data_IF_258812025915
#
_entry.id   IF_258812025915
#
_cell.length_a   1.000
_cell.length_b   1.000
_cell.length_c   1.000
_cell.angle_alpha   90.00
_cell.angle_beta   90.00
_cell.angle_gamma   90.00
#
_symmetry.space_group_name_H-M   'P 1'
#
loop_
_entity.id
_entity.type
_entity.pdbx_description
1 polymer ?
#
# COMPACT_ATOMS: atom_id res chain seq x y z
N UNK A 1 18.68 19.72 -4.66
CA UNK A 1 18.34 18.57 -6.04
C UNK A 1 18.08 17.21 -5.07
N UNK A 2 18.82 16.78 -4.79
CA UNK A 2 19.01 14.96 -4.07
C UNK A 2 17.62 15.15 -2.70
N UNK A 3 18.25 15.91 -1.71
CA UNK A 3 17.37 16.06 -0.92
C UNK A 3 16.26 16.67 -0.93
N UNK A 4 15.90 17.40 -1.87
CA UNK A 4 14.29 17.53 -2.17
C UNK A 4 13.42 16.09 -2.99
N UNK A 5 14.31 15.42 -3.30
CA UNK A 5 13.87 14.34 -4.24
C UNK A 5 13.56 13.37 -3.42
N UNK A 6 14.37 13.42 -2.12
CA UNK A 6 14.56 12.15 -1.16
C UNK A 6 13.41 12.30 0.07
N UNK A 7 12.95 13.88 0.10
CA UNK A 7 11.89 14.43 1.40
C UNK A 7 10.60 14.00 0.29
N UNK A 8 10.49 14.37 -0.53
CA UNK A 8 9.12 13.98 -1.14
C UNK A 8 9.03 12.47 -1.72
N UNK A 9 10.08 11.71 -1.86
CA UNK A 9 9.66 9.75 -1.79
C UNK A 9 9.14 9.76 -0.49
N UNK A 10 10.45 10.15 0.75
CA UNK A 10 9.67 9.93 2.24
C UNK A 10 7.98 9.82 2.42
N UNK A 11 8.10 11.35 2.04
CA UNK A 11 6.49 11.91 2.15
C UNK A 11 5.22 11.39 1.61
N UNK A 12 5.79 10.70 0.50
CA UNK A 12 4.30 9.64 -0.67
C UNK A 12 4.78 8.78 0.40
N UNK A 13 5.49 8.07 1.05
CA UNK A 13 5.75 6.67 1.33
C UNK A 13 4.94 6.98 2.59
N UNK A 14 4.97 7.95 3.20
CA UNK A 14 4.49 7.46 5.11
C UNK A 14 3.05 8.23 4.52
N UNK A 15 2.32 9.01 3.65
CA UNK A 15 1.30 8.63 3.22
C UNK A 15 0.49 7.58 2.77
N UNK A 16 1.42 6.72 2.05
CA UNK A 16 1.10 5.31 1.17
C UNK A 16 1.01 4.66 2.97
N UNK A 17 1.34 4.57 4.48
CA UNK A 17 1.81 3.63 5.25
C UNK A 17 0.32 4.01 6.31
N UNK A 18 0.26 4.80 6.43
CA UNK A 18 -0.59 6.19 6.94
C UNK A 18 -2.24 5.51 6.41
N UNK A 19 -1.75 5.64 5.14
CA UNK A 19 -3.81 5.28 4.23
C UNK A 19 -3.73 3.54 4.44
N UNK A 20 -2.54 2.71 4.57
CA UNK A 20 -2.41 1.56 4.53
C UNK A 20 -3.31 1.12 6.12
N UNK A 21 -2.51 1.19 6.66
CA UNK A 21 -3.25 0.95 8.40
C UNK A 21 -4.24 1.10 8.47
N UNK A 22 -4.88 2.72 8.12
CA UNK A 22 -6.14 3.31 8.01
C UNK A 22 -7.19 2.02 7.37
N UNK A 23 -6.75 1.70 6.01
CA UNK A 23 -7.41 0.55 4.99
C UNK A 23 -7.44 -0.36 5.70
N UNK A 24 -6.03 -1.07 6.30
CA UNK A 24 -6.29 -2.97 6.89
C UNK A 24 -6.57 -3.25 7.96
N UNK A 25 -6.97 -1.80 9.41
CA UNK A 25 -7.86 -1.99 10.08
C UNK A 25 -9.19 -2.33 9.95
N UNK A 26 -9.80 -2.45 9.27
CA UNK A 26 -11.04 -2.43 8.33
C UNK A 26 -11.24 -3.79 7.11
N UNK A 27 -10.49 -3.97 6.89
CA UNK A 27 -10.23 -5.16 5.42
C UNK A 27 -10.26 -6.56 6.07
N UNK A 28 -10.77 -6.90 5.19
CA UNK A 28 -11.21 -8.71 5.49
C UNK A 28 -9.99 -9.58 5.28
N UNK A 29 -9.45 -10.57 6.06
CA UNK A 29 -8.36 -10.97 5.98
C UNK A 29 -8.39 -11.68 4.88
N UNK A 30 -8.80 -12.31 3.63
CA UNK A 30 -8.84 -12.44 2.36
C UNK A 30 -7.89 -11.50 1.40
N UNK A 31 -8.36 -9.75 1.56
CA UNK A 31 -8.46 -8.64 1.30
C UNK A 31 -6.59 -8.33 1.18
N UNK A 32 -6.69 -8.24 2.84
CA UNK A 32 -4.93 -8.56 3.68
C UNK A 32 -3.96 -9.29 3.02
N UNK A 33 -4.86 -10.95 2.83
CA UNK A 33 -3.69 -11.60 2.40
C UNK A 33 -3.38 -11.19 0.70
N UNK A 34 -4.12 -11.02 -0.02
CA UNK A 34 -4.34 -10.76 -1.33
C UNK A 34 -2.90 -9.76 -1.56
N UNK A 35 -3.44 -8.21 -0.81
CA UNK A 35 -2.77 -7.33 -1.20
C UNK A 35 -1.40 -7.05 -0.45
N UNK A 36 -0.67 -7.93 0.60
CA UNK A 36 0.23 -8.64 0.97
C UNK A 36 1.07 -9.04 0.62
N UNK A 37 0.89 -9.62 -0.88
CA UNK A 37 1.67 -10.74 -1.50
C UNK A 37 1.91 -9.47 -2.42
N UNK A 38 1.25 -8.29 -3.14
CA UNK A 38 1.23 -7.69 -3.79
C UNK A 38 2.91 -7.20 -4.10
N UNK A 39 3.47 -6.37 -5.31
CA UNK A 39 4.58 -5.85 -4.84
C UNK A 39 3.91 -4.55 -5.60
N UNK A 40 4.75 -3.36 -5.70
CA UNK A 40 4.23 -2.02 -5.67
C UNK A 40 3.91 -1.52 -7.36
N UNK A 41 4.81 -2.51 -8.27
CA UNK A 41 4.86 -1.92 -9.71
C UNK A 41 3.69 -2.84 -10.43
N UNK A 42 2.88 -3.74 -9.71
CA UNK A 42 2.02 -4.71 -9.90
C UNK A 42 0.77 -3.84 -10.19
N UNK A 43 0.65 -2.65 -9.15
CA UNK A 43 -0.80 -2.02 -8.83
C UNK A 43 -0.95 -1.33 -10.08
N UNK A 44 -2.14 -1.40 -10.21
CA UNK A 44 -2.48 -1.24 -11.66
C UNK A 44 -2.17 -1.84 -13.10
N UNK A 45 -1.40 -3.02 -12.83
CA UNK A 45 -1.16 -3.84 -13.88
C UNK A 45 -3.00 -4.51 -14.28
N UNK A 46 -2.67 -5.18 -15.09
CA UNK A 46 -3.49 -6.42 -15.66
C UNK A 46 -3.55 -7.48 -15.07
N UNK A 47 -3.77 -8.19 -14.01
CA UNK A 47 -3.97 -9.44 -13.99
C UNK A 47 -4.00 -10.67 -15.37
N UNK A 48 -3.61 -11.60 -15.03
CA UNK A 48 -4.08 -12.77 -15.98
C UNK A 48 -5.62 -13.16 -16.25
N UNK A 49 -6.56 -12.68 -15.53
CA UNK A 49 -8.15 -12.72 -16.05
C UNK A 49 -8.16 -11.08 -16.67
N UNK A 50 -7.18 -10.58 -16.72
CA UNK A 50 -7.90 -8.79 -17.25
C UNK A 50 -8.33 -7.91 -16.53
N UNK A 51 -8.23 -8.17 -15.51
CA UNK A 51 -8.73 -7.39 -14.46
C UNK A 51 -7.26 -5.95 -13.59
N UNK A 52 -8.02 -5.19 -13.43
CA UNK A 52 -6.87 -4.44 -13.13
C UNK A 52 -6.50 -4.73 -11.75
N UNK A 53 -5.25 -4.79 -11.22
CA UNK A 53 -4.90 -4.88 -9.88
C UNK A 53 -5.02 -3.63 -9.17
N UNK A 54 -5.83 -3.69 -8.02
CA UNK A 54 -5.71 -2.46 -7.03
C UNK A 54 -6.46 -1.22 -7.52
N UNK A 55 -7.25 -1.20 -8.46
CA UNK A 55 -7.52 0.11 -9.26
C UNK A 55 -7.83 1.66 -8.54
N UNK A 56 -8.64 0.64 -7.13
CA UNK A 56 -8.90 2.08 -6.59
C UNK A 56 -7.39 2.86 -5.49
N UNK A 57 -6.49 2.16 -5.54
CA UNK A 57 -5.15 2.74 -5.49
C UNK A 57 -4.35 3.34 -6.19
N UNK A 58 -4.45 3.43 -7.39
CA UNK A 58 -3.90 3.76 -8.64
C UNK A 58 -5.46 5.60 -8.69
N UNK A 59 -6.11 5.18 -8.11
CA UNK A 59 -7.45 6.49 -8.26
C UNK A 59 -6.98 7.44 -7.20
N UNK A 60 -6.60 7.22 -5.87
CA UNK A 60 -6.15 7.38 -4.64
C UNK A 60 -4.55 8.48 -4.73
N UNK A 61 -4.00 7.59 -5.37
CA UNK A 61 -2.80 7.78 -5.57
C UNK A 61 -2.50 9.53 -6.53
N UNK A 62 -3.81 8.80 -7.88
CA UNK A 62 -4.00 10.18 -8.53
C UNK A 62 -4.36 11.16 -7.79
N UNK A 63 -5.28 11.28 -7.08
CA UNK A 63 -6.12 12.57 -6.32
C UNK A 63 -5.04 13.08 -5.61
N UNK A 64 -4.03 12.73 -4.86
CA UNK A 64 -2.41 13.26 -4.54
C UNK A 64 -1.82 13.78 -5.03
N UNK A 65 -1.50 13.23 -6.32
CA UNK A 65 -0.71 13.68 -7.16
C UNK A 65 -1.39 15.12 -8.12
N UNK A 66 -2.42 15.05 -8.02
CA UNK A 66 -3.69 16.71 -8.64
C UNK A 66 -3.07 17.41 -7.71
N UNK A 67 -2.95 17.41 -6.18
CA UNK A 67 -3.23 18.33 -5.13
C UNK A 67 -1.64 18.97 -4.78
N UNK A 68 -0.37 17.75 -5.18
CA UNK A 68 1.11 17.84 -4.42
C UNK A 68 1.82 17.30 -6.25
N UNK A 69 2.29 18.33 -6.81
CA UNK A 69 3.13 17.99 -8.02
C UNK A 69 4.10 16.92 -7.38
N UNK A 70 4.75 17.25 -6.50
CA UNK A 70 6.27 16.25 -5.91
C UNK A 70 5.49 15.15 -5.28
N UNK A 71 4.70 14.83 -5.53
CA UNK A 71 3.65 13.67 -5.15
C UNK A 71 4.61 12.03 -5.66
N UNK A 72 5.38 10.89 -5.72
CA UNK A 72 5.38 10.00 -5.99
C UNK A 72 4.79 8.54 -5.76
N UNK A 73 3.88 8.14 -6.69
CA UNK A 73 3.12 7.39 -6.28
C UNK A 73 3.61 5.77 -6.22
N UNK A 74 4.79 5.31 -6.84
CA UNK A 74 5.74 4.46 -6.34
C UNK A 74 5.94 3.86 -4.87
N UNK A 75 6.65 4.95 -4.72
CA UNK A 75 6.81 5.72 -3.24
C UNK A 75 5.25 5.07 -2.58
N UNK A 76 4.31 5.88 -2.23
CA UNK A 76 3.08 5.31 -2.02
C UNK A 76 2.52 4.38 -1.77
N UNK A 77 2.44 3.48 -3.16
CA UNK A 77 2.17 2.15 -3.33
C UNK A 77 3.19 1.33 -2.20
N UNK A 78 4.71 1.62 -1.92
CA UNK A 78 5.03 0.88 -1.18
C UNK A 78 5.26 1.07 -0.12
N UNK A 79 4.82 2.45 0.71
CA UNK A 79 4.43 2.16 2.13
C UNK A 79 3.13 1.77 2.52
N UNK A 80 2.22 1.49 1.58
CA UNK A 80 0.99 1.51 1.91
C UNK A 80 1.02 -0.20 2.17
N UNK A 81 1.35 -1.02 0.73
CA UNK A 81 1.51 -2.02 0.67
C UNK A 81 2.94 -2.81 2.39
N UNK A 82 3.57 -2.03 2.50
CA UNK A 82 4.28 -2.34 3.46
C UNK A 82 3.06 -2.49 4.91
N UNK A 83 2.43 -1.34 4.74
CA UNK A 83 1.47 -1.17 6.20
C UNK A 83 0.99 -2.66 6.41
N UNK A 84 0.24 -2.54 4.80
CA UNK A 84 -0.56 -3.91 4.93
C UNK A 84 0.19 -5.18 5.22
N UNK A 85 1.35 -5.47 4.69
CA UNK A 85 1.95 -6.69 5.35
C UNK A 85 2.75 -6.64 6.71
N UNK A 86 2.84 -5.44 7.59
CA UNK A 86 2.79 -5.37 8.92
C UNK A 86 1.58 -6.16 9.38
N UNK A 87 0.37 -5.13 9.08
CA UNK A 87 -0.79 -5.57 9.70
C UNK A 87 -1.19 -7.49 9.33
N UNK A 88 -0.80 -8.02 8.15
CA UNK A 88 -0.99 -9.23 8.08
C UNK A 88 -0.09 -10.26 9.19
N UNK A 89 1.16 -9.61 9.57
CA UNK A 89 2.10 -10.31 10.23
C UNK A 89 1.59 -10.52 11.82
N UNK A 90 1.06 -9.26 12.32
CA UNK A 90 0.64 -9.36 13.60
C UNK A 90 -0.54 -9.91 13.42
N UNK A 91 -1.36 -9.99 12.74
CA UNK A 91 -2.93 -11.36 12.82
C UNK A 91 -2.40 -12.66 12.91
N UNK A 92 -1.38 -12.81 11.78
CA UNK A 92 -0.53 -14.48 12.09
C UNK A 92 -0.57 -14.74 13.56
N UNK A 93 0.44 -13.63 14.12
CA UNK A 93 1.15 -13.88 15.10
C UNK A 93 0.04 -13.96 16.44
N UNK A 94 -1.21 -13.48 16.49
CA UNK A 94 -2.29 -13.57 17.18
C UNK A 94 -2.89 -14.52 17.18
N UNK A 95 -3.24 -14.73 15.65
CA UNK A 95 -3.79 -16.39 15.91
C UNK A 95 -2.92 -18.05 16.34
N UNK A 96 -1.17 -17.31 16.03
CA UNK A 96 0.10 -18.62 16.50
C UNK A 96 -0.81 -19.00 18.21
N UNK A 97 -0.61 -17.45 18.72
CA UNK A 97 -0.87 -17.21 20.36
C UNK A 97 -1.97 -17.75 20.42
N UNK A 98 -3.17 -17.80 20.03
CA UNK A 98 -4.48 -18.95 20.48
C UNK A 98 -4.30 -20.12 20.49
N UNK A 99 -3.77 -20.46 19.98
CA UNK A 99 -3.04 -22.29 19.35
C UNK A 99 -2.19 -22.64 20.56
N UNK A 100 -1.11 -21.97 21.42
CA UNK A 100 -0.47 -22.51 22.46
C UNK A 100 -0.84 -22.57 24.08
#
# INVERSE_FOLDING_TARGET
MIEQAFEALQASYLIGEADGEAWASQARSNQLQSLSLMDADEVGQRDIFGNTNAEWLLERAEHYRKRDPDFVPAAYYEGFLASVRRHRRRWAFALAGQRS
#
